data_IF_510103425847
#
_entry.id   IF_510103425847
#
_cell.length_a   1.000
_cell.length_b   1.000
_cell.length_c   1.000
_cell.angle_alpha   90.00
_cell.angle_beta   90.00
_cell.angle_gamma   90.00
#
_symmetry.space_group_name_H-M   'P 1'
#
loop_
_entity.id
_entity.type
_entity.pdbx_description
1 polymer ?
#
# COMPACT_ATOMS: atom_id res chain seq x y z
N UNK A 1 -30.95 -15.19 30.20
CA UNK A 1 -29.84 -15.97 30.77
C UNK A 1 -28.88 -16.60 30.05
N UNK A 2 -28.06 -15.85 29.19
CA UNK A 2 -26.68 -14.96 30.01
C UNK A 2 -26.73 -13.87 29.70
N UNK A 3 -27.04 -12.38 30.95
CA UNK A 3 -26.20 -11.28 30.75
C UNK A 3 -24.83 -10.84 30.96
N UNK A 4 -24.92 -10.27 30.27
CA UNK A 4 -23.25 -9.91 30.76
C UNK A 4 -22.34 -9.12 29.41
N UNK A 5 -22.62 -7.99 29.47
CA UNK A 5 -21.42 -6.65 28.48
C UNK A 5 -21.62 -5.33 28.18
N UNK A 6 -23.34 -5.00 28.30
CA UNK A 6 -23.53 -4.07 28.13
C UNK A 6 -22.72 -2.50 29.33
N UNK A 7 -22.48 -2.88 30.04
CA UNK A 7 -21.99 -2.01 31.01
C UNK A 7 -20.34 -1.83 31.34
N UNK A 8 -19.85 -2.02 31.17
CA UNK A 8 -18.22 -1.38 31.48
C UNK A 8 -17.64 -0.57 30.32
N UNK A 9 -18.14 1.13 30.24
CA UNK A 9 -17.81 1.97 29.97
C UNK A 9 -16.63 2.25 28.77
N UNK A 10 -17.08 3.13 27.72
CA UNK A 10 -17.36 4.57 28.17
C UNK A 10 -15.84 5.25 29.37
N UNK A 11 -14.81 4.91 28.93
CA UNK A 11 -13.92 5.38 29.68
C UNK A 11 -12.56 5.27 28.61
N UNK A 12 -11.87 6.70 28.30
CA UNK A 12 -11.12 7.40 27.70
C UNK A 12 -10.56 7.05 26.21
N UNK A 13 -10.40 7.38 25.31
CA UNK A 13 -9.56 7.35 24.38
C UNK A 13 -10.10 7.37 22.61
N UNK A 14 -9.94 8.91 22.43
CA UNK A 14 -10.60 9.77 21.26
C UNK A 14 -9.12 8.48 20.51
N UNK A 15 -10.29 7.81 19.38
CA UNK A 15 -9.33 7.14 17.93
C UNK A 15 -9.97 5.76 17.77
N UNK A 16 -11.55 6.05 17.56
CA UNK A 16 -11.67 4.39 16.67
C UNK A 16 -13.39 4.78 16.36
N UNK A 17 -13.26 5.87 14.93
CA UNK A 17 -14.53 6.00 13.90
C UNK A 17 -14.17 5.16 12.67
N UNK A 18 -14.05 3.75 12.87
CA UNK A 18 -13.91 2.87 12.05
C UNK A 18 -14.44 1.44 11.95
N UNK A 19 -15.72 1.34 12.35
CA UNK A 19 -16.82 -0.36 12.51
C UNK A 19 -17.69 -0.08 12.08
N UNK A 20 -17.80 0.24 10.24
CA UNK A 20 -18.79 0.57 9.42
C UNK A 20 -19.80 -1.09 9.88
N UNK A 21 -21.02 -0.58 10.75
CA UNK A 21 -21.75 -1.45 10.79
C UNK A 21 -22.88 -2.50 9.70
N UNK A 22 -22.17 -3.34 8.78
CA UNK A 22 -22.76 -4.17 8.26
C UNK A 22 -23.63 -5.04 8.64
N UNK A 23 -24.88 -4.86 8.14
CA UNK A 23 -25.92 -4.97 8.84
C UNK A 23 -27.12 -4.46 7.87
N UNK A 24 -27.63 -5.53 6.83
CA UNK A 24 -28.92 -5.40 5.77
C UNK A 24 -27.94 -6.18 4.16
N UNK A 25 -28.45 -7.51 4.81
CA UNK A 25 -28.87 -7.74 3.29
C UNK A 25 -30.52 -7.22 2.36
N UNK A 26 -29.83 -6.93 1.59
CA UNK A 26 -30.91 -6.47 0.25
C UNK A 26 -30.52 -5.14 -0.34
N UNK A 27 -29.84 -4.74 -1.53
CA UNK A 27 -29.72 -3.92 -2.85
C UNK A 27 -28.30 -3.92 -3.42
N UNK A 28 -28.57 -4.78 -4.96
CA UNK A 28 -27.70 -3.99 -6.05
C UNK A 28 -26.21 -5.13 -6.12
N UNK A 29 -26.45 -5.72 -6.43
CA UNK A 29 -25.34 -6.43 -7.18
C UNK A 29 -24.86 -5.53 -8.08
N UNK A 30 -25.58 -4.36 -9.09
CA UNK A 30 -24.73 -3.64 -10.07
C UNK A 30 -24.46 -2.40 -9.36
N UNK A 31 -24.72 -1.71 -8.07
CA UNK A 31 -23.87 -1.10 -7.13
C UNK A 31 -22.46 -1.07 -6.86
N UNK A 32 -22.87 -2.74 -6.19
CA UNK A 32 -21.31 -3.30 -5.54
C UNK A 32 -20.62 -3.51 -6.49
N UNK A 33 -20.91 -3.99 -7.90
CA UNK A 33 -20.06 -4.38 -9.35
C UNK A 33 -19.46 -2.44 -9.49
N UNK A 34 -19.93 -1.44 -9.40
CA UNK A 34 -19.82 -0.16 -10.28
C UNK A 34 -18.71 0.17 -9.16
N UNK A 35 -19.02 -0.36 -7.63
CA UNK A 35 -17.77 0.21 -6.59
C UNK A 35 -16.43 -0.74 -7.16
N UNK A 36 -16.53 -2.00 -7.04
CA UNK A 36 -15.67 -2.90 -7.51
C UNK A 36 -15.19 -2.35 -9.21
N UNK A 37 -15.53 -2.12 -9.65
CA UNK A 37 -15.30 -1.40 -11.00
C UNK A 37 -14.16 -0.86 -10.79
N UNK A 38 -14.93 0.37 -10.17
CA UNK A 38 -13.94 1.63 -9.51
C UNK A 38 -12.88 1.61 -8.66
N UNK A 39 -12.71 0.53 -7.56
CA UNK A 39 -12.00 0.09 -7.21
C UNK A 39 -10.76 -0.70 -8.10
N UNK A 40 -11.04 -1.44 -9.09
CA UNK A 40 -10.45 -2.33 -9.89
C UNK A 40 -9.28 -1.19 -10.67
N UNK A 41 -10.52 0.06 -11.43
CA UNK A 41 -9.47 1.22 -11.94
C UNK A 41 -8.77 1.62 -11.25
N UNK A 42 -9.32 2.00 -10.14
CA UNK A 42 -8.00 2.91 -9.00
C UNK A 42 -6.31 2.20 -8.48
N UNK A 43 -7.10 0.41 -8.26
CA UNK A 43 -5.72 -0.15 -8.11
C UNK A 43 -5.01 0.05 -9.57
N UNK A 44 -5.23 -0.35 -10.57
CA UNK A 44 -5.19 -0.57 -12.15
C UNK A 44 -4.15 0.76 -12.59
N UNK A 45 -4.68 1.78 -12.57
CA UNK A 45 -4.11 3.27 -12.61
C UNK A 45 -2.79 2.89 -11.20
N UNK A 46 -2.95 2.54 -10.46
CA UNK A 46 -1.80 2.29 -9.06
C UNK A 46 -0.26 1.49 -9.51
N UNK A 47 -1.34 0.22 -9.92
CA UNK A 47 -0.36 -0.36 -11.00
C UNK A 47 0.22 -0.05 -11.86
N UNK A 48 0.20 0.94 -12.77
CA UNK A 48 0.43 1.55 -13.75
C UNK A 48 1.75 2.85 -13.76
N UNK A 49 1.25 3.26 -12.45
CA UNK A 49 2.20 4.10 -11.53
C UNK A 49 3.56 3.68 -10.98
N UNK A 50 3.02 2.66 -10.07
CA UNK A 50 4.55 1.90 -9.46
C UNK A 50 5.35 1.50 -10.60
N UNK A 51 4.81 0.97 -12.01
CA UNK A 51 5.03 0.53 -12.75
C UNK A 51 6.02 1.58 -13.55
N UNK A 52 6.03 2.52 -13.86
CA UNK A 52 6.37 3.96 -14.43
C UNK A 52 7.54 4.13 -13.77
N UNK A 53 7.03 3.83 -12.60
CA UNK A 53 8.71 4.81 -11.05
C UNK A 53 9.67 3.47 -11.35
N UNK A 54 9.32 2.10 -11.65
CA UNK A 54 10.41 1.30 -11.45
C UNK A 54 11.37 1.15 -12.35
N UNK A 55 10.47 1.60 -13.48
CA UNK A 55 10.71 1.47 -15.09
C UNK A 55 12.11 2.88 -14.86
N UNK A 56 11.36 4.07 -14.46
CA UNK A 56 12.19 5.32 -14.27
C UNK A 56 13.54 5.00 -13.44
N UNK A 57 13.18 4.10 -12.02
CA UNK A 57 14.74 4.04 -11.19
C UNK A 57 15.55 2.67 -11.74
N UNK A 58 15.20 2.20 -12.63
CA UNK A 58 16.12 1.02 -14.00
C UNK A 58 17.00 1.73 -14.38
N UNK A 59 16.59 3.16 -14.49
CA UNK A 59 18.08 4.23 -15.81
C UNK A 59 18.67 4.17 -14.62
N UNK A 60 18.59 4.05 -13.31
CA UNK A 60 19.64 4.30 -12.47
C UNK A 60 20.42 2.95 -11.89
N UNK A 61 22.14 2.89 -12.03
CA UNK A 61 23.14 2.07 -11.87
C UNK A 61 22.36 0.81 -10.88
N UNK A 62 22.77 1.80 -9.59
CA UNK A 62 22.68 1.01 -8.09
C UNK A 62 20.99 0.38 -7.98
N UNK A 63 19.80 1.13 -8.92
CA UNK A 63 18.72 0.27 -8.55
C UNK A 63 18.55 -1.14 -9.69
N UNK A 64 19.34 -0.75 -10.85
CA UNK A 64 19.19 -1.81 -11.41
C UNK A 64 19.68 -3.23 -10.62
N UNK A 65 21.62 -3.09 -10.36
CA UNK A 65 22.09 -4.35 -9.50
C UNK A 65 20.83 -4.77 -8.81
N UNK A 66 20.37 -3.72 -7.67
CA UNK A 66 19.18 -4.45 -6.84
C UNK A 66 18.28 -5.31 -7.26
N UNK A 67 17.97 -4.13 -8.17
CA UNK A 67 16.61 -4.89 -8.96
C UNK A 67 16.50 -6.67 -9.82
N UNK A 68 18.08 -7.20 -10.34
CA UNK A 68 17.96 -7.49 -10.86
C UNK A 68 18.43 -9.42 -10.17
N UNK A 69 18.61 -8.73 -8.60
CA UNK A 69 18.43 -10.16 -7.82
C UNK A 69 17.06 -10.39 -7.68
N UNK A 70 16.75 -11.69 -7.80
CA UNK A 70 15.38 -11.94 -7.66
C UNK A 70 14.47 -12.01 -6.29
N UNK A 71 15.35 -11.81 -5.13
CA UNK A 71 14.85 -11.85 -3.66
C UNK A 71 14.30 -10.23 -3.52
N UNK A 72 14.98 -9.55 -4.33
CA UNK A 72 14.83 -8.08 -4.02
C UNK A 72 14.06 -7.86 -4.90
N UNK A 73 13.78 -8.27 -6.05
CA UNK A 73 12.60 -8.17 -7.06
C UNK A 73 11.82 -8.33 -6.34
N UNK A 74 11.27 -9.26 -5.89
CA UNK A 74 10.06 -9.98 -5.23
C UNK A 74 8.99 -9.19 -3.96
N UNK A 75 10.76 -8.66 -2.55
CA UNK A 75 10.39 -7.42 -2.04
C UNK A 75 9.95 -6.61 -2.64
N UNK A 76 10.38 -5.93 -3.34
CA UNK A 76 9.92 -4.77 -4.05
C UNK A 76 8.16 -5.31 -4.79
N UNK A 77 7.91 -6.14 -5.43
CA UNK A 77 7.04 -5.84 -6.01
C UNK A 77 5.95 -6.75 -5.55
N UNK A 78 6.06 -7.77 -4.46
CA UNK A 78 4.87 -7.78 -3.23
C UNK A 78 4.86 -7.86 -1.90
N UNK A 79 5.81 -6.65 -1.78
CA UNK A 79 5.39 -6.24 -0.36
C UNK A 79 4.52 -5.08 -0.49
N UNK A 80 3.87 -4.79 0.07
CA UNK A 80 2.48 -3.73 -0.05
C UNK A 80 3.11 -2.66 0.44
N UNK A 81 3.69 -2.12 1.35
CA UNK A 81 4.65 -1.26 2.02
C UNK A 81 5.48 -0.60 0.90
N UNK A 82 6.25 -1.37 0.19
CA UNK A 82 6.77 -0.85 -0.90
C UNK A 82 6.40 -0.67 -2.07
N UNK A 83 5.36 -1.13 -2.57
CA UNK A 83 4.28 -0.86 -3.29
C UNK A 83 3.71 0.61 -3.40
N UNK A 84 3.18 0.65 -2.10
CA UNK A 84 2.50 2.26 -1.54
C UNK A 84 3.56 3.10 -1.46
N UNK A 85 4.75 2.98 -1.27
CA UNK A 85 6.18 4.09 -1.34
C UNK A 85 6.41 3.90 -2.68
N UNK A 86 6.58 3.32 -3.54
CA UNK A 86 6.69 3.39 -5.07
C UNK A 86 5.45 3.92 -5.76
N UNK A 87 4.54 4.07 -5.14
CA UNK A 87 3.46 4.75 -5.47
C UNK A 87 3.54 6.35 -5.73
N UNK A 88 4.04 6.93 -4.17
CA UNK A 88 4.59 7.98 -4.45
C UNK A 88 5.89 8.96 -4.84
N UNK A 89 5.50 9.79 -5.88
CA UNK A 89 6.22 10.35 -6.84
C UNK A 89 7.64 11.53 -6.06
N UNK A 90 6.90 11.69 -4.56
CA UNK A 90 7.73 12.39 -3.80
C UNK A 90 8.79 11.70 -3.26
N UNK A 91 8.45 10.16 -2.98
CA UNK A 91 9.60 9.55 -2.51
C UNK A 91 10.51 8.80 -3.67
N UNK A 92 9.98 8.54 -4.91
CA UNK A 92 10.95 8.38 -6.16
C UNK A 92 11.96 9.61 -6.21
N UNK A 93 11.94 10.68 -6.13
CA UNK A 93 12.89 12.18 -6.02
C UNK A 93 13.68 11.81 -5.01
N UNK A 94 12.94 11.55 -3.46
CA UNK A 94 14.05 11.19 -2.75
C UNK A 94 14.95 10.15 -2.65
N UNK A 95 14.61 8.82 -3.38
CA UNK A 95 15.41 7.75 -3.52
C UNK A 95 16.84 8.47 -4.69
N UNK A 96 16.65 9.19 -6.34
CA UNK A 96 17.09 9.40 -6.38
C UNK A 96 17.70 10.86 -6.64
N UNK A 97 17.91 11.32 -5.69
CA UNK A 97 18.58 12.66 -5.47
C UNK A 97 19.26 12.82 -3.59
N UNK A 98 18.28 11.75 -2.97
CA UNK A 98 19.16 11.74 -1.46
C UNK A 98 20.03 10.50 -0.80
N UNK A 99 21.05 10.27 -0.95
CA UNK A 99 22.14 9.30 -0.75
C UNK A 99 21.68 8.60 0.34
N UNK A 100 21.28 9.37 1.37
CA UNK A 100 20.97 8.80 2.87
C UNK A 100 19.57 7.67 2.60
N UNK A 101 18.57 8.14 1.83
CA UNK A 101 16.99 7.99 1.77
C UNK A 101 17.50 6.53 0.54
N UNK A 102 18.38 6.65 -0.12
CA UNK A 102 18.99 5.36 -1.20
C UNK A 102 19.50 4.43 -0.09
N UNK A 103 20.44 4.71 0.27
CA UNK A 103 20.79 3.42 1.49
C UNK A 103 20.19 2.98 2.09
N UNK A 104 18.94 3.65 2.82
CA UNK A 104 17.68 3.29 3.42
C UNK A 104 17.24 2.11 2.84
N UNK A 105 16.92 2.77 1.82
CA UNK A 105 16.03 1.72 1.00
C UNK A 105 17.04 0.04 0.49
N UNK A 106 18.03 0.65 -0.04
CA UNK A 106 19.10 -0.54 -0.62
C UNK A 106 18.79 -1.81 0.83
N UNK A 107 19.31 -1.33 2.08
CA UNK A 107 19.54 -1.93 3.10
C UNK A 107 18.65 -2.30 3.59
N UNK A 108 16.86 -2.30 3.65
CA UNK A 108 15.74 -2.45 3.94
C UNK A 108 15.41 -3.68 2.90
N UNK A 109 15.76 -3.48 1.67
CA UNK A 109 15.65 -4.28 0.44
C UNK A 109 16.49 -5.80 0.22
N UNK A 110 17.79 -5.51 1.09
CA UNK A 110 18.43 -6.62 1.16
C UNK A 110 18.57 -7.27 2.68
N UNK A 111 18.18 -6.80 3.21
CA UNK A 111 17.98 -7.67 4.68
C UNK A 111 16.69 -8.47 4.39
#
# INVERSE_FOLDING_TARGET
MEDISWRILIGAGRGAVGMIKFAGDFLLDEVVEQAFEKLAEGEERKKKRIQRHVEKLKGYTWFKTLYEDKRCQEVILCNQVYKNLLSKRRYIHRLIYKEEERKKFIQRVNS
#
